data_IF_563458635114
#
_entry.id   IF_563458635114
#
_cell.length_a   1.000
_cell.length_b   1.000
_cell.length_c   1.000
_cell.angle_alpha   90.00
_cell.angle_beta   90.00
_cell.angle_gamma   90.00
#
_symmetry.space_group_name_H-M   'P 1'
#
loop_
_entity.id
_entity.type
_entity.pdbx_description
1 polymer ?
#
# COMPACT_ATOMS: atom_id res chain seq x y z
N UNK A 1 -14.87 -7.14 6.35
CA UNK A 1 -15.39 -6.61 5.17
C UNK A 1 -15.35 -6.70 3.51
N UNK A 2 -15.93 -7.18 2.73
CA UNK A 2 -15.93 -7.38 1.64
C UNK A 2 -16.42 -6.39 0.75
N UNK A 3 -15.25 -6.04 -0.36
CA UNK A 3 -15.47 -5.34 -1.44
C UNK A 3 -15.37 -5.63 -2.78
N UNK A 4 -16.48 -5.91 -3.17
CA UNK A 4 -16.69 -5.85 -4.94
C UNK A 4 -16.10 -4.45 -5.87
N UNK A 5 -15.86 -5.03 -7.05
CA UNK A 5 -15.85 -3.85 -8.28
C UNK A 5 -16.61 -3.23 -8.22
N UNK A 6 -18.08 -3.35 -7.96
CA UNK A 6 -19.23 -2.06 -7.60
C UNK A 6 -18.65 -1.22 -6.04
N UNK A 7 -18.68 -1.99 -5.40
CA UNK A 7 -18.67 -0.95 -4.06
C UNK A 7 -17.01 -0.44 -3.88
N UNK A 8 -16.10 -0.79 -4.64
CA UNK A 8 -14.86 -0.29 -4.73
C UNK A 8 -14.65 1.19 -5.56
N UNK A 9 -15.52 0.57 -7.16
CA UNK A 9 -15.61 2.13 -7.61
C UNK A 9 -16.64 3.25 -6.91
N UNK A 10 -17.71 2.45 -6.17
CA UNK A 10 -18.25 3.57 -5.50
C UNK A 10 -17.77 4.36 -4.42
N UNK A 11 -16.78 3.61 -3.83
CA UNK A 11 -15.47 4.44 -3.46
C UNK A 11 -14.90 5.49 -3.59
N UNK A 12 -14.27 4.99 -4.86
CA UNK A 12 -13.61 6.28 -5.55
C UNK A 12 -14.19 7.04 -6.31
N UNK A 13 -15.84 6.80 -6.68
CA UNK A 13 -16.11 7.87 -7.13
C UNK A 13 -17.10 8.78 -6.33
N UNK A 14 -17.59 8.28 -4.84
CA UNK A 14 -17.54 9.52 -4.00
C UNK A 14 -16.58 10.17 -3.00
N UNK A 15 -15.54 9.74 -2.77
CA UNK A 15 -14.80 10.00 -2.40
C UNK A 15 -13.28 11.15 -2.83
N UNK A 16 -13.31 10.14 -4.13
CA UNK A 16 -11.96 10.41 -4.43
C UNK A 16 -12.39 10.79 -6.11
N UNK A 17 -13.14 11.58 -6.52
CA UNK A 17 -13.77 11.96 -7.89
C UNK A 17 -12.50 11.98 -8.87
N UNK A 18 -11.61 12.76 -8.70
CA UNK A 18 -10.40 12.75 -9.44
C UNK A 18 -9.74 11.35 -9.79
N UNK A 19 -9.56 10.73 -9.17
CA UNK A 19 -8.92 9.61 -9.62
C UNK A 19 -9.73 8.19 -9.94
N UNK A 20 -11.32 8.89 -10.11
CA UNK A 20 -12.10 8.05 -10.83
C UNK A 20 -12.09 7.62 -12.54
N UNK A 21 -11.03 8.54 -13.20
CA UNK A 21 -10.98 8.74 -14.48
C UNK A 21 -9.59 7.56 -14.42
N UNK A 22 -8.48 7.46 -13.99
CA UNK A 22 -7.94 6.79 -13.82
C UNK A 22 -8.42 5.09 -13.36
N UNK A 23 -8.55 5.02 -12.28
CA UNK A 23 -10.01 3.94 -11.88
C UNK A 23 -10.32 2.69 -12.98
N UNK A 24 -11.43 3.74 -13.48
CA UNK A 24 -11.87 3.30 -14.83
C UNK A 24 -10.95 2.92 -16.32
N UNK A 25 -9.96 3.25 -16.35
CA UNK A 25 -9.02 3.22 -17.44
C UNK A 25 -7.95 2.00 -16.94
N UNK A 26 -7.80 1.47 -15.57
CA UNK A 26 -7.32 0.29 -15.25
C UNK A 26 -7.77 -1.11 -15.83
N UNK A 27 -7.13 -1.51 -16.91
CA UNK A 27 -7.13 -2.39 -17.80
C UNK A 27 -7.50 -4.12 -17.19
N UNK A 28 -6.53 -4.15 -16.02
CA UNK A 28 -6.76 -5.28 -15.24
C UNK A 28 -6.89 -5.30 -13.59
N UNK A 29 -8.05 -6.02 -13.14
CA UNK A 29 -8.30 -6.31 -11.99
C UNK A 29 -7.14 -6.01 -10.76
N UNK A 30 -6.73 -6.67 -11.11
CA UNK A 30 -4.93 -6.62 -10.02
C UNK A 30 -4.60 -5.16 -10.06
N UNK A 31 -4.55 -4.53 -10.57
CA UNK A 31 -4.50 -3.11 -10.26
C UNK A 31 -5.44 -1.95 -9.97
N UNK A 32 -6.46 -2.35 -10.47
CA UNK A 32 -8.09 -1.90 -9.09
C UNK A 32 -7.38 -2.29 -7.84
N UNK A 33 -7.16 -3.99 -7.73
CA UNK A 33 -7.25 -4.58 -5.75
C UNK A 33 -5.92 -3.34 -5.43
N UNK A 34 -4.83 -3.42 -6.09
CA UNK A 34 -3.67 -2.99 -5.54
C UNK A 34 -3.83 -1.26 -5.29
N UNK A 35 -4.75 -0.74 -6.22
CA UNK A 35 -4.90 0.82 -5.53
C UNK A 35 -6.03 1.07 -4.30
N UNK A 36 -7.12 0.28 -4.76
CA UNK A 36 -8.25 0.03 -3.76
C UNK A 36 -7.42 0.08 -2.21
N UNK A 37 -6.80 -1.26 -2.15
CA UNK A 37 -6.30 -1.37 -0.40
C UNK A 37 -5.87 -0.39 0.09
N UNK A 38 -4.98 0.59 -0.45
CA UNK A 38 -4.56 1.96 0.20
C UNK A 38 -5.94 2.86 0.32
N UNK A 39 -6.90 3.01 -0.52
CA UNK A 39 -8.26 4.17 -0.36
C UNK A 39 -8.47 3.72 1.04
N UNK A 40 -8.79 2.39 0.36
CA UNK A 40 -9.49 1.50 2.22
C UNK A 40 -8.69 1.40 3.46
N UNK A 41 -7.61 1.35 3.08
CA UNK A 41 -6.72 1.28 4.70
C UNK A 41 -6.43 2.97 4.97
N UNK A 42 -6.12 4.02 4.05
CA UNK A 42 -6.60 5.49 4.44
C UNK A 42 -8.07 5.50 5.34
N UNK A 43 -9.34 5.14 4.20
CA UNK A 43 -10.24 5.54 4.92
C UNK A 43 -10.61 5.08 5.99
N UNK A 44 -10.43 3.91 6.74
CA UNK A 44 -11.02 3.07 7.46
C UNK A 44 -9.73 2.87 8.52
N UNK A 45 -8.37 2.84 8.12
CA UNK A 45 -7.22 2.32 9.34
C UNK A 45 -7.62 1.03 8.83
N UNK A 46 -7.07 0.55 10.13
CA UNK A 46 -6.60 -1.15 10.48
C UNK A 46 -5.62 -1.63 9.58
N UNK A 47 -5.71 -2.88 9.39
CA UNK A 47 -4.57 -3.82 8.22
C UNK A 47 -5.35 -4.55 7.65
N UNK A 48 -4.64 -4.23 6.51
CA UNK A 48 -4.76 -4.92 4.84
C UNK A 48 -3.78 -6.05 5.09
N UNK A 49 -4.46 -7.48 4.44
CA UNK A 49 -3.65 -7.98 4.27
C UNK A 49 -4.47 -8.93 3.04
N UNK A 50 -3.19 -9.55 2.23
CA UNK A 50 -3.90 -10.55 1.38
C UNK A 50 -4.12 -12.01 1.49
N UNK A 51 -5.48 -12.88 0.64
CA UNK A 51 -5.98 -13.58 1.58
C UNK A 51 -5.33 -14.97 1.82
N UNK A 52 -4.41 -15.06 1.34
CA UNK A 52 -3.48 -16.14 1.33
C UNK A 52 -2.38 -15.78 2.62
N UNK A 53 -2.27 -14.56 3.98
CA UNK A 53 -1.69 -14.55 4.40
C UNK A 53 -2.47 -15.59 5.94
N UNK A 54 -1.80 -16.37 7.09
CA UNK A 54 -2.17 -16.57 8.03
C UNK A 54 -1.68 -16.23 8.80
N UNK A 55 -2.60 -16.26 10.16
CA UNK A 55 -1.95 -15.20 11.17
C UNK A 55 -1.53 -16.05 12.54
N UNK A 56 -0.26 -16.23 12.19
CA UNK A 56 0.60 -17.21 13.51
C UNK A 56 0.59 -16.87 15.14
N UNK A 57 0.33 -15.04 14.84
CA UNK A 57 0.47 -14.65 16.63
C UNK A 57 -0.48 -13.44 16.34
N UNK A 58 -0.84 -12.61 17.88
CA UNK A 58 -1.46 -11.33 17.95
C UNK A 58 -0.91 -10.39 17.47
N UNK A 59 -1.63 -9.53 16.51
CA UNK A 59 -0.89 -8.17 16.39
C UNK A 59 -1.42 -6.92 17.09
N UNK A 60 -1.99 -7.35 18.46
CA UNK A 60 -2.25 -6.47 19.78
C UNK A 60 -0.84 -5.15 19.85
N UNK A 61 0.32 -5.97 19.99
CA UNK A 61 1.44 -5.38 20.42
C UNK A 61 1.57 -4.31 19.53
N UNK A 62 1.60 -4.95 18.21
CA UNK A 62 2.32 -4.08 17.37
C UNK A 62 1.32 -3.33 16.66
N UNK A 63 -0.07 -3.15 16.71
CA UNK A 63 -1.20 -2.09 16.08
C UNK A 63 -1.00 -0.85 17.16
N UNK A 64 -0.30 -1.49 18.73
CA UNK A 64 -0.88 -0.24 19.67
C UNK A 64 0.59 0.76 19.89
N UNK A 65 1.75 0.07 19.11
CA UNK A 65 3.11 0.53 19.17
C UNK A 65 3.19 1.58 17.94
N UNK A 66 3.00 1.47 17.03
CA UNK A 66 3.20 2.04 15.67
C UNK A 66 1.60 2.56 14.95
N UNK A 67 2.02 3.96 13.84
CA UNK A 67 1.02 4.55 13.22
C UNK A 67 0.66 4.31 12.39
N UNK A 68 2.23 3.81 11.75
CA UNK A 68 1.71 2.40 9.99
C UNK A 68 2.68 1.86 10.02
N UNK A 69 2.61 0.51 9.73
CA UNK A 69 3.64 -0.61 9.38
C UNK A 69 3.16 -0.68 8.05
N UNK A 70 4.59 -1.15 7.04
CA UNK A 70 4.67 -1.52 5.87
C UNK A 70 5.93 -2.85 5.80
N UNK A 71 5.37 -3.97 5.39
CA UNK A 71 6.18 -4.74 5.75
C UNK A 71 7.09 -4.75 4.58
N UNK A 72 9.00 -6.16 4.65
CA UNK A 72 9.88 -5.50 3.65
C UNK A 72 9.37 -7.03 2.78
N UNK A 73 9.44 -6.75 1.77
CA UNK A 73 9.22 -8.28 0.83
C UNK A 73 10.72 -8.86 1.25
N UNK A 74 10.91 -10.31 1.24
CA UNK A 74 11.82 -10.71 0.95
C UNK A 74 13.37 -10.04 0.04
N UNK A 75 14.61 -10.09 0.83
CA UNK A 75 15.51 -9.85 0.23
C UNK A 75 15.84 -9.69 -1.08
N UNK A 76 16.05 -11.25 -1.41
CA UNK A 76 15.98 -11.61 -2.70
C UNK A 76 14.94 -11.16 -3.85
N UNK A 77 13.74 -10.34 -3.48
CA UNK A 77 12.97 -9.60 -4.50
C UNK A 77 13.63 -8.25 -4.62
N UNK A 78 14.09 -7.63 -3.72
CA UNK A 78 14.95 -6.19 -4.12
C UNK A 78 16.19 -6.34 -4.55
N UNK A 79 17.19 -7.35 -3.94
CA UNK A 79 18.25 -7.53 -4.51
C UNK A 79 18.56 -7.96 -5.85
N UNK A 80 17.96 -9.07 -6.11
CA UNK A 80 18.40 -9.72 -7.33
C UNK A 80 17.01 -9.06 -8.33
N UNK A 81 15.43 -8.92 -8.06
CA UNK A 81 14.95 -8.63 -9.04
C UNK A 81 15.07 -7.13 -9.68
N UNK A 82 15.22 -6.47 -8.75
CA UNK A 82 15.18 -4.90 -9.02
C UNK A 82 16.57 -4.22 -8.67
N UNK A 83 17.02 -4.71 -8.11
CA UNK A 83 19.11 -4.10 -7.32
C UNK A 83 18.92 -3.10 -6.85
N UNK A 84 17.67 -3.03 -5.95
CA UNK A 84 17.37 -1.59 -4.96
C UNK A 84 17.56 -2.26 -3.49
N UNK A 85 18.20 -1.16 -2.39
CA UNK A 85 18.18 -1.82 -1.30
C UNK A 85 17.37 -2.70 -0.13
N UNK A 86 16.10 -2.36 -0.37
CA UNK A 86 15.28 -2.98 0.19
C UNK A 86 13.78 -2.42 -1.02
N UNK A 87 12.65 -3.15 -0.53
CA UNK A 87 11.24 -3.27 -1.15
C UNK A 87 10.64 -3.21 -0.15
N UNK A 88 9.33 -2.50 -0.04
CA UNK A 88 8.40 -2.47 1.03
C UNK A 88 7.10 -3.22 -0.11
N UNK A 89 6.61 -4.47 0.55
CA UNK A 89 5.18 -5.43 0.73
C UNK A 89 4.21 -4.06 0.94
N UNK A 90 3.34 -4.91 -0.27
CA UNK A 90 1.99 -3.71 -0.02
C UNK A 90 0.94 -5.33 0.17
N UNK A 91 1.03 -6.21 -0.03
CA UNK A 91 0.24 -7.45 0.55
C UNK A 91 0.10 -7.55 1.83
N UNK A 92 0.70 -6.64 2.84
CA UNK A 92 0.35 -6.82 4.49
C UNK A 92 1.15 -5.36 4.67
N UNK A 93 -0.02 -4.88 5.45
CA UNK A 93 -0.40 -3.02 5.94
C UNK A 93 -0.42 -2.90 6.87
N UNK A 94 -0.43 -1.78 7.67
CA UNK A 94 -0.90 -1.27 8.77
C UNK A 94 -1.13 0.30 8.91
N UNK A 95 -2.66 0.95 9.49
CA UNK A 95 -2.58 2.44 9.33
C UNK A 95 -3.80 2.60 10.46
N UNK A 96 -3.46 3.61 10.91
CA UNK A 96 -3.93 4.55 11.62
C UNK A 96 -5.20 5.58 10.00
N UNK A 97 -6.04 5.80 10.25
CA UNK A 97 -6.75 6.17 9.40
C UNK A 97 -6.33 7.60 8.87
N UNK A 98 -6.29 7.75 7.50
CA UNK A 98 -5.81 9.30 7.33
C UNK A 98 -4.29 9.43 7.53
N UNK A 99 -3.12 8.27 7.87
CA UNK A 99 -1.69 8.80 8.22
C UNK A 99 -1.53 9.31 7.05
N UNK A 100 -0.67 10.35 7.12
CA UNK A 100 0.20 11.72 6.63
C UNK A 100 0.35 10.44 5.28
N UNK A 101 1.45 9.32 5.17
CA UNK A 101 2.30 8.95 4.30
C UNK A 101 1.26 8.16 3.52
N UNK A 102 0.01 7.66 3.48
CA UNK A 102 -1.18 7.29 3.08
C UNK A 102 -1.70 8.12 2.13
N UNK A 103 -1.69 10.01 2.77
CA UNK A 103 -2.59 10.72 2.22
C UNK A 103 -1.31 11.58 1.21
N UNK A 104 -0.53 11.15 1.13
CA UNK A 104 0.88 11.71 0.06
C UNK A 104 0.75 10.38 -1.26
N UNK A 105 0.59 9.09 -0.28
CA UNK A 105 0.63 8.38 -2.05
C UNK A 105 -0.75 8.31 -2.75
N UNK A 106 -2.19 8.83 -2.13
CA UNK A 106 -3.52 8.63 -2.60
C UNK A 106 -3.07 10.39 -3.54
N UNK A 107 -2.51 11.35 -2.53
CA UNK A 107 -2.99 12.79 -3.77
C UNK A 107 -1.47 13.11 -4.73
N UNK A 108 -0.01 12.61 -4.51
CA UNK A 108 1.09 12.82 -5.13
C UNK A 108 0.27 11.66 -6.81
N UNK A 109 0.64 10.33 -6.68
CA UNK A 109 0.96 9.89 -7.73
C UNK A 109 0.09 8.87 -8.78
N UNK A 110 -0.97 8.21 -8.17
CA UNK A 110 -1.74 7.02 -8.80
C UNK A 110 -2.28 7.37 -10.58
N UNK A 111 -2.57 8.48 -10.59
CA UNK A 111 -2.64 9.09 -12.13
C UNK A 111 -1.39 9.22 -12.74
N UNK A 112 0.07 9.03 -12.34
CA UNK A 112 1.23 9.29 -12.66
C UNK A 112 1.81 7.87 -13.45
N UNK A 113 1.14 6.44 -13.22
CA UNK A 113 2.03 5.55 -14.06
C UNK A 113 1.20 4.91 -14.56
N UNK A 114 -0.14 5.54 -15.36
CA UNK A 114 -0.71 5.18 -16.76
C UNK A 114 0.20 5.81 -17.36
N UNK A 115 1.15 6.52 -17.90
CA UNK A 115 2.02 6.28 -18.46
C UNK A 115 3.03 5.70 -18.90
N UNK A 116 3.29 4.44 -18.55
CA UNK A 116 4.67 3.69 -18.52
C UNK A 116 4.37 1.80 -18.46
N UNK A 117 2.66 1.79 -19.37
CA UNK A 117 2.64 0.17 -19.12
C UNK A 117 3.04 -0.23 -18.47
N UNK A 118 3.42 -0.18 -16.67
CA UNK A 118 3.99 -0.87 -15.93
C UNK A 118 3.11 -2.09 -15.14
N UNK A 119 3.23 -3.17 -15.35
CA UNK A 119 2.93 -4.02 -14.31
C UNK A 119 2.78 -3.84 -13.17
N UNK A 120 3.44 -2.97 -12.47
CA UNK A 120 3.35 -2.44 -10.57
C UNK A 120 2.93 -0.87 -11.12
N UNK A 121 2.25 -0.51 -11.21
CA UNK A 121 1.00 0.67 -10.87
C UNK A 121 0.82 0.95 -9.59
N UNK A 122 0.69 0.24 -8.56
CA UNK A 122 -0.09 -0.04 -7.28
C UNK A 122 0.97 -0.81 -6.50
N UNK A 123 1.30 -1.73 -6.88
CA UNK A 123 2.08 -2.57 -5.84
C UNK A 123 3.68 -2.13 -5.14
N UNK A 124 4.35 -3.18 -4.63
CA UNK A 124 5.00 -2.85 -4.17
C UNK A 124 6.40 -1.69 -4.43
N UNK A 125 6.64 -1.81 -5.79
CA UNK A 125 7.89 -0.60 -6.08
C UNK A 125 6.74 0.73 -6.33
N UNK A 126 5.48 0.69 -6.34
CA UNK A 126 4.67 2.01 -6.03
C UNK A 126 4.89 2.76 -4.52
N UNK A 127 4.43 1.73 -3.73
CA UNK A 127 4.79 1.94 -2.05
C UNK A 127 6.08 2.07 -1.90
N UNK A 128 7.52 1.20 -1.73
CA UNK A 128 8.64 1.51 -2.08
C UNK A 128 9.18 3.11 -2.86
N UNK A 129 8.92 3.58 -3.47
CA UNK A 129 8.74 4.67 -4.25
C UNK A 129 9.01 5.93 -3.78
N UNK A 130 7.20 5.83 -2.96
CA UNK A 130 6.79 7.09 -2.46
C UNK A 130 7.36 7.19 -1.13
N UNK A 131 7.64 5.96 -0.39
CA UNK A 131 8.13 6.05 0.56
C UNK A 131 9.57 6.29 0.78
N UNK A 132 10.43 6.19 -0.23
CA UNK A 132 11.92 7.23 -0.57
C UNK A 132 11.82 8.26 -0.48
N UNK A 133 10.98 9.30 -1.43
CA UNK A 133 10.19 10.51 -1.68
C UNK A 133 9.84 10.96 -0.48
N UNK A 134 8.79 10.79 0.23
CA UNK A 134 7.99 10.88 1.21
C UNK A 134 9.71 11.43 2.59
N UNK A 135 10.33 10.83 2.60
CA UNK A 135 11.26 10.52 3.71
C UNK A 135 12.30 11.71 3.24
N UNK A 136 12.61 11.58 2.08
CA UNK A 136 13.33 12.58 1.37
C UNK A 136 12.70 14.11 1.21
N UNK A 137 11.59 14.53 1.44
CA UNK A 137 10.62 15.47 1.70
C UNK A 137 10.24 16.07 3.03
N UNK A 138 10.15 15.03 4.04
CA UNK A 138 9.78 15.48 5.47
C UNK A 138 10.98 15.23 6.83
N UNK A 139 10.39 15.77 7.41
CA UNK A 139 11.47 16.15 8.81
C UNK A 139 11.61 14.58 9.50
N UNK A 140 10.30 14.23 9.33
CA UNK A 140 9.78 12.91 10.05
C UNK A 140 10.52 11.43 9.32
N UNK A 141 12.07 11.29 10.10
CA UNK A 141 12.51 9.92 9.56
C UNK A 141 11.55 8.63 9.76
N UNK A 142 11.06 8.51 8.66
CA UNK A 142 10.47 6.79 9.34
C UNK A 142 11.60 5.85 9.54
N UNK A 143 11.33 5.02 9.60
CA UNK A 143 12.65 3.92 10.28
C UNK A 143 12.14 2.32 9.27
N UNK A 144 12.70 1.68 8.79
CA UNK A 144 12.60 0.38 8.55
C UNK A 144 13.14 0.00 9.30
N UNK A 145 12.24 -1.38 10.55
CA UNK A 145 12.66 -1.93 11.85
C UNK A 145 12.11 -3.04 11.05
N UNK A 146 13.47 -4.42 11.29
CA UNK A 146 12.83 -5.78 11.01
C UNK A 146 11.88 -5.95 12.34
N UNK A 147 10.49 -6.05 12.24
CA UNK A 147 9.73 -6.76 12.38
C UNK A 147 9.30 -8.33 13.01
N UNK A 148 9.51 -8.69 13.93
CA UNK A 148 9.03 -10.33 14.04
C UNK A 148 7.61 -10.58 13.07
N UNK A 149 7.61 -11.58 12.46
CA UNK A 149 6.63 -12.01 11.73
C UNK A 149 5.42 -12.69 12.50
N UNK A 150 4.90 -11.65 12.57
CA UNK A 150 2.82 -11.82 13.15
C UNK A 150 2.39 -12.67 12.09
N UNK A 151 2.64 -12.64 10.89
CA UNK A 151 1.85 -13.57 9.51
C UNK A 151 2.58 -14.04 8.60
N UNK A 152 2.13 -14.83 8.20
CA UNK A 152 3.13 -16.03 7.20
C UNK A 152 1.85 -15.98 5.99
N UNK A 153 2.74 -15.85 4.71
CA UNK A 153 2.27 -16.14 3.60
C UNK A 153 2.22 -17.55 2.89
#
# INVERSE_FOLDING_TARGET
>A
MFWTDETARQLIEARYPAFLVVWDNYRNNINKADALRYFVLYEFGGIYADLDFECIRPLDPVTRKYAAIFQLEPFEHSAFRLKIPFLLNNALMMSRPRHPFLTFMIDNRMDFQMQFEQIDVAGSSFVTTNFVLYNKLKTVVYRISHMYQFLTC
#
